data_IF_498368447442
#
_entry.id   IF_498368447442
#
_cell.length_a   1.000
_cell.length_b   1.000
_cell.length_c   1.000
_cell.angle_alpha   90.00
_cell.angle_beta   90.00
_cell.angle_gamma   90.00
#
_symmetry.space_group_name_H-M   'P 1'
#
loop_
_entity.id
_entity.type
_entity.pdbx_description
1 polymer ?
#
# COMPACT_ATOMS: atom_id res chain seq x y z
N UNK A 1 -13.57 6.32 -4.75
CA UNK A 1 -12.28 4.74 -5.34
C UNK A 1 -11.97 4.97 -4.21
N UNK A 2 -11.28 3.87 -3.78
CA UNK A 2 -10.36 3.81 -2.97
C UNK A 2 -8.87 2.74 -3.21
N UNK A 3 -7.79 3.14 -3.15
CA UNK A 3 -6.44 2.93 -3.49
C UNK A 3 -5.75 1.90 -2.63
N UNK A 4 -5.55 1.09 -2.28
CA UNK A 4 -4.74 0.43 -1.28
C UNK A 4 -2.95 0.49 -1.46
N UNK A 5 -2.68 1.71 -1.00
CA UNK A 5 -1.11 2.23 -1.13
C UNK A 5 -0.31 1.46 0.40
N UNK A 6 0.78 0.90 -0.06
CA UNK A 6 1.63 -0.14 0.70
C UNK A 6 3.19 0.51 0.66
N UNK A 7 4.14 0.98 1.43
CA UNK A 7 5.15 1.11 1.72
C UNK A 7 6.13 0.32 2.53
N UNK A 8 6.85 -0.50 1.59
CA UNK A 8 8.12 -1.26 1.86
C UNK A 8 9.03 -1.12 1.86
N UNK A 9 9.81 -1.22 2.75
CA UNK A 9 11.28 -0.88 3.03
C UNK A 9 12.33 -1.95 2.99
N UNK A 10 13.13 -1.83 2.63
CA UNK A 10 14.52 -2.45 2.57
C UNK A 10 14.88 -2.85 3.92
N UNK A 11 15.21 -3.78 4.86
CA UNK A 11 15.30 -4.10 6.09
C UNK A 11 17.03 -3.62 6.45
N UNK A 12 17.55 -3.71 5.63
CA UNK A 12 19.01 -3.26 5.64
C UNK A 12 19.50 -2.17 5.88
N UNK A 13 18.82 -1.38 4.76
CA UNK A 13 18.70 0.13 4.35
C UNK A 13 17.05 0.35 4.56
N UNK A 14 16.59 1.16 5.68
CA UNK A 14 15.82 1.37 5.81
C UNK A 14 14.96 2.62 5.06
N UNK A 15 16.11 3.33 4.56
CA UNK A 15 15.29 4.40 3.99
C UNK A 15 15.44 4.60 2.23
N UNK A 16 15.36 2.67 1.89
CA UNK A 16 15.03 2.50 0.41
C UNK A 16 13.75 1.90 0.52
N UNK A 17 13.17 2.86 0.10
CA UNK A 17 11.39 2.39 0.33
C UNK A 17 10.66 2.29 -1.25
N UNK A 18 10.07 1.63 -1.32
CA UNK A 18 9.32 2.04 -2.80
C UNK A 18 7.77 1.91 -1.97
N UNK A 19 6.75 2.22 -3.11
CA UNK A 19 5.26 2.51 -2.87
C UNK A 19 4.70 1.64 -4.05
N UNK A 20 4.11 0.60 -3.10
CA UNK A 20 3.49 -0.50 -4.15
C UNK A 20 1.44 -0.26 -3.88
N UNK A 21 0.91 -0.51 -5.10
CA UNK A 21 -0.21 -0.48 -5.73
C UNK A 21 -0.84 -1.89 -5.70
N UNK A 22 -1.28 -2.55 -5.44
CA UNK A 22 -1.74 -3.78 -5.86
C UNK A 22 -3.12 -3.56 -6.25
N UNK A 23 -4.00 -2.94 -6.03
CA UNK A 23 -5.34 -2.44 -6.44
C UNK A 23 -5.51 -0.95 -6.46
N UNK A 24 -5.76 -0.12 -7.33
CA UNK A 24 -6.18 1.08 -7.67
C UNK A 24 -7.84 1.11 -7.27
N UNK A 25 -8.59 0.06 -7.23
CA UNK A 25 -9.95 0.19 -7.00
C UNK A 25 -10.98 -0.74 -6.11
N UNK A 26 -10.70 0.08 -4.86
CA UNK A 26 -11.54 -1.11 -4.18
C UNK A 26 -12.70 -0.19 -3.07
N UNK A 27 -13.93 -0.92 -2.52
CA UNK A 27 -13.93 -0.13 -1.33
C UNK A 27 -13.12 0.33 0.05
N UNK A 28 -13.62 1.40 0.69
CA UNK A 28 -13.00 1.54 1.37
C UNK A 28 -12.72 0.52 2.84
N UNK A 29 -13.61 -0.18 3.21
CA UNK A 29 -14.08 -1.07 3.86
C UNK A 29 -12.74 -2.05 3.68
N UNK A 30 -13.04 -2.36 2.40
CA UNK A 30 -12.15 -3.62 1.82
C UNK A 30 -10.82 -3.07 1.92
N UNK A 31 -10.29 -1.92 1.97
CA UNK A 31 -9.00 -1.82 1.61
C UNK A 31 -8.31 -2.09 3.62
N UNK A 32 -9.10 -1.49 4.38
CA UNK A 32 -8.66 -1.65 5.91
C UNK A 32 -8.62 -3.27 5.49
N UNK A 33 -9.54 -4.13 5.75
CA UNK A 33 -9.81 -5.25 5.59
C UNK A 33 -8.48 -5.82 5.20
N UNK A 34 -7.93 -5.91 3.69
CA UNK A 34 -7.40 -6.72 3.21
C UNK A 34 -6.03 -6.37 3.20
N UNK A 35 -5.29 -5.10 3.91
CA UNK A 35 -4.30 -4.18 3.19
C UNK A 35 -3.26 -5.69 4.23
N UNK A 36 -3.54 -5.58 5.16
CA UNK A 36 -2.50 -6.97 5.92
C UNK A 36 -2.25 -7.96 5.00
N UNK A 37 -3.75 -8.83 4.64
CA UNK A 37 -3.23 -9.76 3.77
C UNK A 37 -2.43 -9.40 3.00
N UNK A 38 -2.66 -8.34 1.37
CA UNK A 38 -1.91 -8.31 0.63
C UNK A 38 -0.54 -7.81 0.99
N UNK A 39 0.05 -6.99 2.00
CA UNK A 39 1.23 -6.98 2.41
C UNK A 39 2.14 -8.13 2.69
N UNK A 40 1.20 -8.97 4.04
CA UNK A 40 2.05 -10.69 4.23
C UNK A 40 2.22 -11.25 3.10
N UNK A 41 1.31 -11.29 1.58
CA UNK A 41 1.82 -12.00 0.57
C UNK A 41 2.98 -11.41 -0.20
N UNK A 42 3.06 -10.05 -0.26
CA UNK A 42 4.02 -9.35 -0.96
C UNK A 42 5.42 -10.01 -0.16
N UNK A 43 5.05 -9.75 1.34
CA UNK A 43 6.59 -9.44 1.50
C UNK A 43 7.08 -11.34 1.85
N UNK A 44 6.23 -12.42 1.79
CA UNK A 44 6.14 -13.63 1.63
C UNK A 44 7.22 -14.00 0.14
N UNK A 45 7.23 -13.16 -0.39
CA UNK A 45 7.74 -13.17 -1.63
C UNK A 45 9.52 -12.32 -1.65
N UNK A 46 9.52 -11.27 -0.68
CA UNK A 46 10.30 -10.36 -0.44
C UNK A 46 10.65 -10.07 0.84
N UNK A 47 11.23 -11.64 1.34
CA UNK A 47 12.35 -11.42 2.36
C UNK A 47 12.74 -10.34 2.96
N UNK A 48 13.60 -9.70 2.19
CA UNK A 48 14.32 -8.46 2.37
C UNK A 48 13.98 -7.38 2.72
N UNK A 49 12.49 -7.31 2.48
CA UNK A 49 11.70 -5.75 2.75
C UNK A 49 10.88 -6.16 3.87
N UNK A 50 10.50 -5.13 4.32
CA UNK A 50 9.47 -5.12 5.57
C UNK A 50 8.30 -4.07 5.14
N UNK A 51 7.39 -4.21 5.90
CA UNK A 51 6.08 -3.53 5.50
C UNK A 51 6.36 -1.99 6.51
N UNK A 52 6.67 -0.53 5.85
CA UNK A 52 6.89 0.60 6.59
C UNK A 52 5.68 1.08 7.14
N UNK A 53 4.74 1.28 6.69
CA UNK A 53 3.40 1.92 6.59
C UNK A 53 2.38 1.86 5.54
N UNK A 54 1.54 1.37 5.60
CA UNK A 54 -0.06 1.58 4.48
C UNK A 54 -0.65 2.35 4.62
N UNK A 55 -1.71 2.76 3.60
CA UNK A 55 -2.66 3.92 3.62
C UNK A 55 -3.71 3.15 2.53
N UNK A 56 -5.08 4.21 3.07
CA UNK A 56 -6.34 4.01 1.84
C UNK A 56 -6.33 5.06 1.22
N UNK A 57 -5.95 5.53 -0.09
CA UNK A 57 -6.23 6.63 -0.63
C UNK A 57 -7.32 6.60 -1.21
N UNK A 58 -8.35 7.14 -0.99
CA UNK A 58 -9.31 8.32 -1.64
C UNK A 58 -9.67 8.78 -2.60
N UNK A 59 -9.42 8.07 -3.77
CA UNK A 59 -9.06 8.76 -5.30
C UNK A 59 -10.30 9.44 -5.48
N UNK A 60 -9.97 10.92 -5.63
CA UNK A 60 -11.04 11.43 -5.67
C UNK A 60 -10.39 12.37 -7.39
N UNK A 61 -10.83 11.93 -8.17
CA UNK A 61 -11.15 12.12 -9.34
C UNK A 61 -10.94 13.33 -10.13
N UNK A 62 -11.14 14.48 -9.38
CA UNK A 62 -11.37 15.68 -9.33
C UNK A 62 -11.05 16.64 -8.95
N UNK A 63 -10.00 16.29 -8.74
CA UNK A 63 -9.68 17.10 -7.43
C UNK A 63 -9.19 18.44 -7.60
N UNK A 64 -9.04 19.01 -7.49
CA UNK A 64 -9.66 19.93 -7.80
C UNK A 64 -9.05 20.60 -7.64
N UNK A 65 -9.13 20.82 -7.45
CA UNK A 65 -9.04 21.78 -7.33
C UNK A 65 -9.40 22.84 -7.38
N UNK A 66 -10.31 22.61 -7.53
CA UNK A 66 -9.86 23.81 -7.29
C UNK A 66 -10.00 24.20 -7.44
#
# INVERSE_FOLDING_TARGET
>A
MTALVLVFCLQASPSSCIEHRPIDQMAPLACLVQAQEYAANWLSEHPKWMLSRWRCEHNIPRQRPA
#
